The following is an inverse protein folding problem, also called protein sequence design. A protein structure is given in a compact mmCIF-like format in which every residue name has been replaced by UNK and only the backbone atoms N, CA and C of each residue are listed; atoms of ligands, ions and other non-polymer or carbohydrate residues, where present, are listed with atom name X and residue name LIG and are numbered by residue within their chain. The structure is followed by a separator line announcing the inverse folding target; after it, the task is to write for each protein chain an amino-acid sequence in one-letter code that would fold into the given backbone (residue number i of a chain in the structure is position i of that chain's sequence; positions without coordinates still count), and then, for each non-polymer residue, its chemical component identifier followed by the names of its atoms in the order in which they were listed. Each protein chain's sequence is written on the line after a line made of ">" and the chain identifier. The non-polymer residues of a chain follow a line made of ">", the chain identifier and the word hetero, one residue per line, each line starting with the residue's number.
data_IF_300815724058
#
_entry.id   IF_300815724058
#
_cell.length_a   1.000
_cell.length_b   1.000
_cell.length_c   1.000
_cell.angle_alpha   90.00
_cell.angle_beta   90.00
_cell.angle_gamma   90.00
#
_symmetry.space_group_name_H-M   'P 1'
#
loop_
_entity.id
_entity.type
_entity.pdbx_description
1 polymer ?
#
# COMPACT_ATOMS: atom_id res chain seq x y z
N UNK A 1 36.47 -32.17 -24.16
CA UNK A 1 37.11 -32.34 -23.85
C UNK A 1 37.31 -30.89 -23.00
N UNK A 2 38.09 -30.52 -21.89
CA UNK A 2 38.56 -29.71 -21.15
C UNK A 2 38.44 -28.68 -21.92
N UNK A 3 37.94 -27.37 -21.09
CA UNK A 3 38.88 -26.78 -19.87
C UNK A 3 37.69 -25.70 -19.58
N UNK A 4 37.81 -25.83 -18.13
CA UNK A 4 37.65 -24.62 -16.77
C UNK A 4 38.54 -23.51 -17.17
N UNK A 5 38.07 -22.27 -16.87
CA UNK A 5 38.80 -21.02 -16.23
C UNK A 5 37.84 -20.63 -14.88
N UNK A 6 38.31 -21.03 -14.02
CA UNK A 6 37.93 -20.73 -12.89
C UNK A 6 38.84 -18.98 -12.50
N UNK A 7 38.45 -18.10 -12.80
CA UNK A 7 39.55 -16.62 -11.89
C UNK A 7 38.78 -16.80 -11.00
N UNK A 8 39.84 -16.45 -9.77
CA UNK A 8 39.77 -16.79 -8.39
C UNK A 8 39.79 -15.09 -8.55
N UNK A 9 39.18 -13.97 -8.11
CA UNK A 9 39.84 -12.32 -7.54
C UNK A 9 39.26 -12.74 -5.98
N UNK A 10 40.44 -12.94 -5.32
CA UNK A 10 40.94 -12.42 -4.23
C UNK A 10 41.05 -11.04 -3.58
N UNK A 11 40.41 -10.73 -2.04
CA UNK A 11 40.86 -9.73 -1.48
C UNK A 11 40.45 -7.90 -2.35
N UNK A 12 40.14 -7.14 -1.35
CA UNK A 12 40.69 -5.89 0.31
C UNK A 12 39.78 -6.37 0.64
N UNK A 13 39.68 -6.30 2.02
CA UNK A 13 39.75 -5.49 3.65
C UNK A 13 40.00 -3.95 3.70
N UNK A 14 39.02 -3.45 3.99
CA UNK A 14 39.24 -2.46 4.41
C UNK A 14 37.78 -1.74 5.88
N UNK A 15 38.18 -2.44 6.91
CA UNK A 15 37.58 -1.73 7.76
C UNK A 15 38.10 -0.46 8.35
N UNK A 16 37.57 0.87 8.26
CA UNK A 16 37.50 1.74 8.88
C UNK A 16 36.68 2.23 10.47
N UNK A 17 37.44 1.48 11.32
CA UNK A 17 36.77 1.69 12.96
C UNK A 17 36.64 3.48 12.84
N UNK A 18 35.67 4.13 12.79
CA UNK A 18 35.91 5.40 13.32
C UNK A 18 35.27 5.06 14.79
N UNK A 19 36.09 5.51 15.80
CA UNK A 19 35.90 5.67 17.21
C UNK A 19 36.03 6.63 17.79
N UNK A 20 35.15 7.76 18.23
CA UNK A 20 35.75 8.77 19.87
C UNK A 20 34.36 9.77 19.15
N UNK A 21 33.98 10.50 20.17
CA UNK A 21 33.97 10.25 21.80
C UNK A 21 32.55 10.74 22.27
N UNK A 22 32.58 10.24 23.48
CA UNK A 22 31.72 10.27 24.94
C UNK A 22 31.77 12.01 25.06
N UNK A 23 30.20 12.23 25.61
CA UNK A 23 30.40 13.51 26.53
C UNK A 23 28.83 13.68 27.04
N UNK A 24 28.77 12.91 28.12
CA UNK A 24 28.13 12.76 29.18
C UNK A 24 27.99 14.32 29.97
N UNK A 25 26.33 14.77 30.14
CA UNK A 25 26.68 15.61 31.54
C UNK A 25 25.11 15.54 31.42
N UNK A 26 25.18 15.17 32.92
CA UNK A 26 23.83 14.87 33.48
C UNK A 26 23.33 16.48 34.00
N UNK A 27 22.26 16.94 34.15
CA UNK A 27 21.34 17.77 34.48
C UNK A 27 19.69 17.41 34.84
N UNK A 28 19.63 16.98 36.14
CA UNK A 28 18.59 16.85 36.90
C UNK A 28 17.79 17.96 36.99
N UNK A 29 16.43 18.27 37.04
CA UNK A 29 15.14 18.80 38.18
C UNK A 29 14.14 18.89 37.50
N UNK A 30 13.30 17.54 37.69
CA UNK A 30 12.35 17.92 38.05
C UNK A 30 10.95 18.52 37.47
N UNK A 31 9.31 18.61 37.82
CA UNK A 31 8.48 19.08 36.80
C UNK A 31 7.79 20.36 37.74
N UNK A 32 7.47 20.77 36.42
CA UNK A 32 6.43 21.89 36.85
C UNK A 32 4.91 21.77 35.87
N UNK A 33 4.38 21.45 36.97
CA UNK A 33 2.41 21.30 36.45
C UNK A 33 2.50 23.04 35.42
N UNK A 34 1.53 22.72 34.73
CA UNK A 34 0.74 23.69 34.09
C UNK A 34 -1.09 23.02 34.12
N UNK A 35 -1.88 23.98 34.59
CA UNK A 35 -3.15 23.63 34.88
C UNK A 35 -3.76 24.27 33.31
N UNK A 36 -4.79 24.12 33.35
CA UNK A 36 -6.07 24.55 32.55
C UNK A 36 -6.07 23.86 30.91
N UNK A 37 -7.45 23.40 30.82
CA UNK A 37 -9.11 24.29 31.20
C UNK A 37 -10.20 22.95 30.65
N UNK A 38 -11.00 22.82 31.99
CA UNK A 38 -12.32 22.15 32.20
C UNK A 38 -13.37 22.98 31.32
N UNK A 39 -14.42 22.39 31.10
CA UNK A 39 -15.87 22.72 31.05
C UNK A 39 -16.17 23.92 30.11
N UNK A 40 -17.30 23.78 29.07
CA UNK A 40 -19.16 23.91 28.78
C UNK A 40 -19.53 22.88 27.75
N UNK A 41 -20.50 22.72 28.15
CA UNK A 41 -21.72 22.20 27.60
C UNK A 41 -21.77 21.50 26.03
N UNK A 42 -22.34 20.65 25.45
CA UNK A 42 -24.05 20.42 25.89
C UNK A 42 -24.56 19.29 25.44
N UNK A 43 -25.13 18.23 26.01
CA UNK A 43 -26.12 17.21 25.63
C UNK A 43 -27.45 17.45 26.44
N UNK A 44 -28.57 17.36 25.92
CA UNK A 44 -29.75 17.24 26.17
C UNK A 44 -30.55 16.18 25.23
N UNK A 45 -31.55 15.85 25.63
CA UNK A 45 -32.52 14.93 25.27
C UNK A 45 -32.42 13.38 25.11
N UNK A 46 -33.05 12.76 26.02
CA UNK A 46 -34.13 12.01 26.67
C UNK A 46 -35.09 10.61 25.31
N UNK A 47 -34.48 9.88 25.41
CA UNK A 47 -36.16 9.19 25.96
C UNK A 47 -37.08 8.90 24.75
N UNK A 48 -37.55 7.91 24.44
CA UNK A 48 -38.36 6.65 24.16
C UNK A 48 -38.23 5.68 23.10
N UNK A 49 -38.28 4.35 23.61
CA UNK A 49 -39.32 3.35 23.60
C UNK A 49 -39.61 3.27 22.41
N UNK A 50 -40.23 1.34 22.37
CA UNK A 50 -41.35 0.53 21.51
C UNK A 50 -41.36 1.13 20.27
N UNK A 51 -41.88 -0.19 19.61
CA UNK A 51 -42.25 -1.68 19.59
C UNK A 51 -42.40 -2.69 18.68
N UNK A 52 -42.18 -3.78 18.87
CA UNK A 52 -42.79 -5.07 17.81
C UNK A 52 -43.66 -4.87 17.01
N UNK A 53 -44.32 -5.59 15.56
CA UNK A 53 -44.81 -7.00 15.09
C UNK A 53 -44.21 -7.49 13.84
N UNK A 54 -44.68 -9.05 13.88
CA UNK A 54 -43.73 -9.67 12.93
C UNK A 54 -45.05 -9.47 12.18
N UNK A 55 -44.12 -10.49 10.99
CA UNK A 55 -45.34 -11.79 10.28
C UNK A 55 -45.14 -12.01 8.29
N UNK A 56 -44.96 -12.90 7.98
CA UNK A 56 -45.41 -13.75 6.76
C UNK A 56 -45.46 -13.22 5.51
N UNK A 57 -45.47 -13.91 4.30
CA UNK A 57 -44.68 -14.86 3.64
C UNK A 57 -44.90 -14.85 2.47
N UNK A 58 -44.30 -15.30 1.34
CA UNK A 58 -44.42 -15.82 0.05
C UNK A 58 -44.89 -15.06 -1.33
N UNK A 59 -44.16 -15.55 -2.12
CA UNK A 59 -43.94 -16.18 -3.33
C UNK A 59 -44.34 -15.52 -4.82
N UNK A 60 -43.79 -15.00 -5.82
CA UNK A 60 -43.54 -15.54 -7.23
C UNK A 60 -44.26 -14.99 -8.22
N UNK A 61 -43.51 -13.96 -9.16
CA UNK A 61 -43.52 -14.25 -10.26
C UNK A 61 -42.23 -13.83 -11.12
N UNK A 62 -41.69 -14.54 -12.03
CA UNK A 62 -40.75 -14.51 -13.22
C UNK A 62 -40.91 -13.32 -13.94
N UNK A 63 -40.20 -12.35 -14.50
CA UNK A 63 -40.07 -11.60 -15.17
C UNK A 63 -38.85 -11.93 -15.92
N UNK A 64 -38.45 -11.86 -17.15
CA UNK A 64 -36.59 -12.26 -17.66
C UNK A 64 -36.53 -11.11 -18.26
N UNK A 65 -36.10 -10.21 -17.25
CA UNK A 65 -35.09 -9.31 -18.17
C UNK A 65 -33.74 -9.77 -18.53
N UNK A 66 -33.77 -9.26 -19.72
CA UNK A 66 -33.11 -9.55 -20.79
C UNK A 66 -31.54 -8.34 -20.35
N UNK A 67 -30.22 -8.68 -20.06
CA UNK A 67 -29.58 -7.51 -19.77
C UNK A 67 -29.00 -7.27 -20.89
N UNK A 68 -29.61 -5.78 -21.04
CA UNK A 68 -28.83 -4.37 -21.65
C UNK A 68 -27.21 -4.57 -21.38
N UNK A 69 -27.00 -5.38 -22.69
CA UNK A 69 -25.52 -5.18 -23.06
C UNK A 69 -25.11 -3.63 -23.17
N UNK A 70 -25.08 -3.34 -21.76
CA UNK A 70 -23.89 -1.79 -21.65
C UNK A 70 -23.11 -1.83 -23.20
N UNK A 71 -23.14 -1.27 -24.22
CA UNK A 71 -22.10 -1.12 -25.12
C UNK A 71 -20.98 -0.17 -24.25
N UNK A 72 -19.65 -1.06 -23.69
CA UNK A 72 -18.72 -0.78 -23.06
C UNK A 72 -17.62 0.18 -24.12
N UNK A 73 -17.92 1.30 -24.08
CA UNK A 73 -16.87 2.19 -25.31
C UNK A 73 -15.67 1.43 -25.02
N UNK A 74 -14.95 1.26 -25.68
CA UNK A 74 -13.45 1.08 -25.79
C UNK A 74 -12.60 2.26 -25.61
N UNK A 75 -13.14 3.06 -24.99
CA UNK A 75 -12.16 3.72 -24.52
C UNK A 75 -10.53 3.01 -24.64
N UNK A 76 -9.66 3.41 -25.67
CA UNK A 76 -8.25 2.81 -26.22
C UNK A 76 -7.81 3.12 -24.45
N UNK A 77 -7.22 2.02 -24.08
CA UNK A 77 -6.84 1.93 -22.85
C UNK A 77 -5.10 2.23 -22.67
N UNK A 78 -4.25 3.09 -22.56
CA UNK A 78 -3.16 3.53 -22.50
C UNK A 78 -2.80 2.14 -21.43
N UNK A 79 -1.82 1.29 -22.70
CA UNK A 79 -1.43 0.25 -21.79
C UNK A 79 0.08 0.89 -20.93
N UNK A 80 -1.04 0.72 -19.66
CA UNK A 80 -0.65 1.16 -18.04
C UNK A 80 0.89 0.42 -18.13
N UNK A 81 0.92 -1.16 -18.24
CA UNK A 81 1.94 -1.94 -18.16
C UNK A 81 3.48 -1.67 -19.05
N UNK A 82 3.13 -1.34 -20.09
CA UNK A 82 4.06 -0.70 -21.24
C UNK A 82 4.80 0.45 -20.93
N UNK A 83 3.75 1.23 -20.19
CA UNK A 83 4.41 2.79 -19.46
C UNK A 83 5.10 2.57 -18.21
N UNK A 84 4.83 1.10 -17.28
CA UNK A 84 5.49 1.24 -15.62
C UNK A 84 6.61 0.09 -16.54
N UNK A 85 7.15 -0.06 -17.67
CA UNK A 85 8.33 -1.01 -17.96
C UNK A 85 9.25 -0.07 -18.44
N UNK A 86 8.21 0.68 -19.59
CA UNK A 86 9.56 2.03 -19.64
C UNK A 86 10.03 3.46 -18.88
N UNK A 87 9.52 2.90 -17.74
CA UNK A 87 9.75 3.74 -16.54
C UNK A 87 10.48 3.06 -15.63
N UNK A 88 10.94 1.82 -15.20
CA UNK A 88 11.41 0.86 -15.16
C UNK A 88 12.68 0.48 -15.71
N UNK A 89 13.21 0.75 -17.14
CA UNK A 89 14.02 0.76 -18.12
C UNK A 89 14.82 2.07 -18.13
N UNK A 90 14.30 2.87 -17.56
CA UNK A 90 14.76 3.98 -17.74
C UNK A 90 16.00 4.53 -17.00
N UNK A 91 16.76 5.79 -17.22
CA UNK A 91 18.03 5.80 -16.29
C UNK A 91 17.65 7.19 -15.07
N UNK A 92 16.03 6.95 -14.91
CA UNK A 92 15.95 7.81 -13.84
C UNK A 92 16.00 6.95 -12.27
N UNK A 93 16.30 7.99 -11.39
CA UNK A 93 16.78 7.71 -10.16
C UNK A 93 15.41 6.85 -9.26
N UNK A 94 15.43 5.96 -8.54
CA UNK A 94 14.39 4.95 -8.24
C UNK A 94 13.15 6.04 -7.47
N UNK A 95 13.59 7.33 -6.93
CA UNK A 95 12.31 8.25 -6.68
C UNK A 95 11.75 9.11 -7.92
N UNK A 96 12.51 9.33 -8.39
CA UNK A 96 11.70 9.72 -9.72
C UNK A 96 11.00 8.72 -10.81
N UNK A 97 11.28 7.47 -10.87
CA UNK A 97 10.66 6.50 -11.15
C UNK A 97 9.52 5.89 -10.32
N UNK A 98 9.42 6.32 -9.00
CA UNK A 98 8.29 6.17 -8.35
C UNK A 98 6.98 7.18 -8.69
N UNK A 99 7.76 8.52 -8.37
CA UNK A 99 6.91 9.85 -8.68
C UNK A 99 6.67 9.90 -9.60
N UNK A 100 7.10 9.04 -11.25
CA UNK A 100 6.61 9.04 -12.53
C UNK A 100 5.54 8.17 -12.35
N UNK A 101 5.26 7.13 -11.81
CA UNK A 101 4.71 5.83 -11.53
C UNK A 101 3.50 6.47 -10.93
N UNK A 102 3.46 7.16 -9.86
CA UNK A 102 2.73 7.56 -9.22
C UNK A 102 1.47 8.32 -10.18
N UNK A 103 2.18 9.32 -10.34
CA UNK A 103 1.19 10.54 -11.48
C UNK A 103 0.76 9.73 -12.37
N UNK A 104 1.28 8.58 -13.51
CA UNK A 104 0.48 7.76 -14.68
C UNK A 104 -0.50 7.02 -13.31
N UNK A 105 -0.87 6.55 -11.97
CA UNK A 105 -1.52 5.66 -11.87
C UNK A 105 -2.90 6.56 -11.51
N UNK A 106 -2.35 7.71 -10.71
CA UNK A 106 -3.58 8.77 -10.85
C UNK A 106 -4.15 9.38 -11.92
N UNK A 107 -3.32 9.31 -12.52
CA UNK A 107 -4.36 9.78 -14.20
C UNK A 107 -5.44 8.16 -14.68
N UNK A 108 -4.68 7.63 -14.31
CA UNK A 108 -5.73 5.97 -14.93
C UNK A 108 -6.94 6.08 -14.92
N UNK A 109 -7.20 5.32 -15.55
CA UNK A 109 -8.91 5.14 -15.20
C UNK A 109 -9.03 3.17 -15.76
N UNK A 110 -9.42 2.65 -14.25
CA UNK A 110 -9.22 1.29 -14.61
C UNK A 110 -10.53 1.02 -15.18
N UNK A 111 -10.63 -0.37 -15.53
CA UNK A 111 -12.10 -1.27 -15.86
C UNK A 111 -12.54 -1.85 -14.23
N UNK A 112 -13.35 -2.44 -14.50
CA UNK A 112 -14.07 -3.33 -13.52
C UNK A 112 -12.82 -4.56 -12.87
N UNK A 113 -12.75 -5.13 -13.97
CA UNK A 113 -12.18 -6.09 -14.19
C UNK A 113 -10.76 -6.14 -13.90
N UNK A 114 -9.77 -4.89 -13.66
CA UNK A 114 -8.72 -4.66 -13.72
C UNK A 114 -8.58 -3.93 -12.14
N UNK A 115 -9.49 -3.36 -11.85
CA UNK A 115 -9.45 -3.44 -10.09
C UNK A 115 -9.51 -4.60 -9.66
N UNK A 116 -10.67 -5.61 -9.81
CA UNK A 116 -10.38 -6.66 -9.29
C UNK A 116 -9.32 -7.29 -9.34
N UNK A 117 -8.56 -7.50 -10.82
CA UNK A 117 -7.18 -7.77 -10.93
C UNK A 117 -6.18 -7.81 -9.81
N UNK A 118 -5.97 -6.11 -10.16
CA UNK A 118 -5.03 -5.30 -8.72
C UNK A 118 -5.47 -5.31 -8.03
N UNK A 119 -6.85 -5.35 -7.30
CA UNK A 119 -7.26 -6.14 -5.47
C UNK A 119 -6.13 -7.26 -5.56
N UNK A 120 -6.69 -8.34 -6.32
CA UNK A 120 -5.94 -9.88 -6.16
C UNK A 120 -4.68 -9.85 -6.24
N UNK A 121 -4.05 -9.34 -6.97
CA UNK A 121 -2.57 -9.16 -6.86
C UNK A 121 -1.53 -8.46 -5.65
N UNK A 122 -2.34 -7.53 -5.58
CA UNK A 122 -1.59 -6.76 -4.33
C UNK A 122 -1.97 -7.45 -2.94
N UNK A 123 -3.34 -8.36 -3.11
CA UNK A 123 -3.70 -8.58 -1.40
C UNK A 123 -2.82 -10.16 -1.59
N UNK A 124 -2.56 -11.17 -2.75
CA UNK A 124 -1.46 -12.06 -2.83
C UNK A 124 -0.06 -11.91 -2.60
N UNK A 125 0.01 -10.87 -2.92
CA UNK A 125 1.99 -10.12 -2.68
C UNK A 125 1.70 -9.68 -1.14
N UNK A 126 0.95 -9.28 -0.64
CA UNK A 126 1.26 -9.55 0.87
C UNK A 126 0.63 -10.82 1.35
N UNK A 127 -0.09 -11.52 1.19
CA UNK A 127 -0.64 -12.72 1.86
C UNK A 127 0.52 -13.92 2.11
N UNK A 128 1.46 -13.88 0.52
CA UNK A 128 2.57 -14.62 0.61
C UNK A 128 3.80 -14.09 1.14
N UNK A 129 3.70 -12.99 1.35
CA UNK A 129 5.05 -11.96 2.42
C UNK A 129 5.94 -11.86 1.12
N UNK A 130 5.52 -11.25 -0.28
CA UNK A 130 6.20 -11.16 -1.44
C UNK A 130 6.62 -9.92 -1.73
N UNK A 131 5.68 -9.13 -1.56
CA UNK A 131 5.45 -7.66 -2.17
C UNK A 131 6.89 -6.55 -1.96
N UNK A 132 7.68 -7.10 -0.97
CA UNK A 132 9.06 -6.64 -0.99
C UNK A 132 10.13 -7.22 -0.99
N UNK A 133 10.15 -8.42 -1.65
CA UNK A 133 10.82 -9.72 -1.77
C UNK A 133 11.91 -9.61 -2.68
N UNK A 134 12.02 -8.39 -3.50
CA UNK A 134 12.73 -7.86 -4.15
C UNK A 134 12.98 -6.42 -4.86
N UNK A 135 12.72 -5.83 -3.43
CA UNK A 135 12.91 -4.30 -3.55
C UNK A 135 13.68 -3.68 -4.62
N UNK A 136 14.67 -3.86 -4.89
CA UNK A 136 15.63 -3.23 -5.84
C UNK A 136 15.14 -3.95 -7.37
N UNK A 137 14.56 -4.79 -7.92
CA UNK A 137 13.97 -4.64 -8.93
C UNK A 137 12.77 -3.89 -9.46
N UNK A 138 13.19 -2.27 -10.68
CA UNK A 138 12.01 -1.96 -10.90
C UNK A 138 10.93 -2.11 -11.43
N UNK A 139 11.39 -3.19 -11.77
CA UNK A 139 9.72 -3.51 -13.15
C UNK A 139 8.55 -3.94 -11.76
N UNK A 140 9.10 -5.03 -11.14
CA UNK A 140 8.20 -5.35 -10.31
C UNK A 140 7.88 -4.62 -9.20
N UNK A 141 8.84 -3.24 -8.20
CA UNK A 141 8.42 -2.71 -7.45
C UNK A 141 7.13 -1.72 -8.30
N UNK A 142 7.34 -1.11 -9.28
CA UNK A 142 7.09 0.18 -9.61
C UNK A 142 5.51 -0.39 -10.28
N UNK A 143 5.26 -1.86 -10.92
CA UNK A 143 4.05 -2.82 -11.18
C UNK A 143 3.11 -2.50 -9.70
N UNK A 144 4.09 -3.14 -8.46
CA UNK A 144 3.62 -3.25 -6.96
C UNK A 144 2.94 -1.65 -7.01
N UNK A 145 3.34 -0.75 -7.47
CA UNK A 145 2.97 0.94 -6.65
C UNK A 145 1.62 1.43 -7.47
N UNK A 146 1.89 0.94 -9.20
CA UNK A 146 1.38 1.16 -10.08
C UNK A 146 -0.39 0.83 -9.60
N UNK A 147 -0.33 -0.48 -9.30
CA UNK A 147 -1.82 -0.98 -8.57
C UNK A 147 -1.93 -0.64 -7.93
N UNK A 148 -1.25 -0.60 -6.57
CA UNK A 148 -1.48 -0.34 -4.83
C UNK A 148 -2.15 1.65 -5.26
N UNK A 149 -1.76 2.15 -5.95
CA UNK A 149 -2.09 3.11 -6.01
C UNK A 149 -3.03 3.83 -6.72
N UNK A 150 -3.75 2.88 -7.98
CA UNK A 150 -4.97 2.59 -8.73
C UNK A 150 -5.70 2.40 -7.80
N UNK A 151 -5.80 1.12 -6.89
CA UNK A 151 -6.66 0.93 -5.95
C UNK A 151 -7.12 2.22 -5.06
N UNK A 152 -6.29 2.82 -4.06
CA UNK A 152 -6.41 3.15 -3.41
C UNK A 152 -7.14 5.01 -3.69
N UNK A 153 -7.24 5.14 -4.82
CA UNK A 153 -7.57 6.04 -5.54
C UNK A 153 -9.15 5.93 -6.23
N UNK A 154 -9.38 4.47 -6.72
CA UNK A 154 -10.60 4.51 -7.25
C UNK A 154 -11.56 3.37 -6.78
N UNK A 155 -10.88 2.71 -5.63
CA UNK A 155 -12.20 1.51 -4.81
C UNK A 155 -12.56 2.43 -3.29
N UNK A 156 -13.71 1.52 -3.42
CA UNK A 156 -14.53 2.35 -1.96
C UNK A 156 -14.68 1.81 -0.86
N UNK A 157 -13.64 2.50 -0.50
CA UNK A 157 -13.65 2.13 1.26
C UNK A 157 -13.05 0.75 1.97
N UNK A 158 -12.98 -0.30 1.48
CA UNK A 158 -13.00 -1.94 2.47
C UNK A 158 -11.12 -2.10 2.05
N UNK A 159 -10.90 -1.84 0.68
CA UNK A 159 -9.21 -1.90 0.94
C UNK A 159 -8.85 -0.39 0.39
N UNK A 160 -9.21 0.14 0.90
CA UNK A 160 -8.59 1.54 0.42
C UNK A 160 -7.24 1.56 1.51
N UNK A 161 -7.31 1.52 3.03
CA UNK A 161 -6.45 1.66 4.26
C UNK A 161 -5.19 0.61 3.54
N UNK A 162 -5.98 -0.83 3.13
CA UNK A 162 -5.02 -1.63 2.36
C UNK A 162 -3.58 -1.25 1.57
N UNK A 163 -4.07 -1.00 0.41
CA UNK A 163 -3.56 -0.26 -0.37
C UNK A 163 -2.57 0.71 -0.22
N UNK A 164 -2.80 1.70 0.72
CA UNK A 164 -2.47 2.69 0.97
C UNK A 164 -1.07 2.44 1.87
N UNK A 165 -1.67 1.41 2.89
CA UNK A 165 -0.17 1.19 3.55
C UNK A 165 0.65 -0.09 2.75
N UNK A 166 0.71 -0.91 1.75
CA UNK A 166 0.80 -1.24 0.94
C UNK A 166 1.91 -0.37 -0.03
N UNK A 167 1.34 0.52 -0.85
CA UNK A 167 2.25 1.57 -1.32
C UNK A 167 3.30 2.31 -0.71
N UNK A 168 2.56 2.98 1.08
CA UNK A 168 3.87 3.22 1.69
C UNK A 168 5.23 2.29 1.53
N UNK A 169 4.79 1.18 2.51
CA UNK A 169 6.03 0.12 2.42
C UNK A 169 6.98 0.23 0.81
N UNK A 170 6.20 -0.40 -0.20
CA UNK A 170 6.46 -0.40 -1.54
C UNK A 170 7.41 0.70 -2.01
N UNK A 171 7.02 1.61 -1.79
CA UNK A 171 7.54 2.82 -1.95
C UNK A 171 9.11 3.42 -1.34
N UNK A 172 8.76 3.38 -0.10
CA UNK A 172 9.72 3.69 0.73
C UNK A 172 11.01 2.53 0.71
N UNK A 173 11.17 1.10 0.37
CA UNK A 173 11.80 0.33 0.74
C UNK A 173 12.25 0.49 -0.90
N UNK A 174 11.47 0.91 -2.10
CA UNK A 174 12.31 0.96 -3.43
C UNK A 174 12.72 2.15 -3.51
N UNK A 175 12.25 3.06 -2.94
CA UNK A 175 13.70 4.56 -2.69
C UNK A 175 14.54 4.48 -2.33
N UNK A 176 14.68 3.35 -1.45
CA UNK A 176 15.45 2.98 -0.15
C UNK A 176 15.34 4.03 1.36
N UNK A 177 14.26 4.82 0.70
CA UNK A 177 14.13 5.36 2.32
C UNK A 177 14.02 4.38 3.50
N UNK A 178 13.43 3.49 3.53
CA UNK A 178 13.64 2.37 4.60
C UNK A 178 14.41 0.86 4.29
N UNK A 179 14.48 -0.03 5.01
CA UNK A 179 15.25 -1.00 4.94
C UNK A 179 13.52 -1.78 5.39
N UNK A 180 13.55 -3.35 4.35
CA UNK A 180 12.65 -4.05 4.60
C UNK A 180 12.63 -4.36 5.87
N UNK A 181 13.42 -4.72 6.57
CA UNK A 181 13.29 -5.40 7.71
C UNK A 181 12.96 -3.52 8.97
N UNK A 182 12.65 -2.54 8.69
CA UNK A 182 12.71 -1.47 9.23
C UNK A 182 11.63 -1.51 10.59
N UNK A 183 11.41 -0.99 11.50
CA UNK A 183 10.10 -0.60 12.57
C UNK A 183 9.29 0.16 11.86
N UNK A 184 9.58 1.04 10.27
CA UNK A 184 8.24 1.44 9.95
C UNK A 184 7.80 0.66 8.93
N UNK A 185 8.41 -0.18 8.49
CA UNK A 185 7.62 -0.97 7.29
C UNK A 185 7.06 -1.99 7.77
N UNK A 186 7.45 -2.61 9.59
CA UNK A 186 6.98 -3.50 10.39
C UNK A 186 5.38 -2.36 10.64
N UNK A 187 5.23 -1.63 11.00
CA UNK A 187 4.06 -0.44 11.57
C UNK A 187 3.54 -0.49 10.50
N UNK A 188 3.42 -0.47 9.25
CA UNK A 188 2.35 -0.75 7.85
C UNK A 188 2.24 -2.36 7.71
N UNK A 189 3.06 -3.29 8.12
CA UNK A 189 2.51 -4.51 7.91
C UNK A 189 1.75 -4.67 8.94
N UNK A 190 1.55 -4.19 10.17
CA UNK A 190 0.60 -4.05 10.89
C UNK A 190 -1.05 -3.57 10.75
N UNK A 191 -0.88 -2.54 10.24
CA UNK A 191 -1.60 -1.86 9.55
C UNK A 191 -2.59 -2.93 8.11
N UNK A 192 -1.85 -3.41 7.33
CA UNK A 192 -2.15 -4.56 6.37
C UNK A 192 -3.01 -5.53 6.82
N UNK A 193 -2.36 -5.66 8.19
CA UNK A 193 -2.35 -7.52 8.56
C UNK A 193 -4.58 -7.08 9.23
N UNK A 194 -4.67 -6.00 9.71
CA UNK A 194 -5.46 -4.99 10.47
C UNK A 194 -6.50 -4.60 9.10
N UNK A 195 -6.12 -4.21 7.86
CA UNK A 195 -7.26 -4.09 7.29
C UNK A 195 -7.59 -5.47 6.57
N UNK A 196 -7.09 -6.39 6.38
CA UNK A 196 -7.03 -7.81 5.79
C UNK A 196 -8.31 -8.34 7.23
N UNK A 197 -7.74 -8.09 8.54
CA UNK A 197 -9.07 -9.25 9.47
C UNK A 197 -10.28 -8.57 9.87
N UNK A 198 -9.94 -6.86 9.36
CA UNK A 198 -11.53 -5.78 10.13
C UNK A 198 -12.33 -5.89 8.71
N UNK A 199 -11.95 -6.13 7.63
CA UNK A 199 -12.88 -6.19 6.32
C UNK A 199 -13.60 -6.92 6.39
N UNK A 200 -14.04 -8.33 7.53
CA UNK A 200 -14.37 -9.43 6.98
C UNK A 200 -15.87 -9.31 8.00
#
# INVERSE_FOLDING_TARGET
>A
MKKLALVLSAFIVASVLSACTATTKAGETAPASTESTEGTESATATEAENTDVAKEEVSTTSAVEQPEQTEQTEQASVDWRSKVNELADSDLSPTAKAEATEKLAREYKPTTDELEEFKYHVLQEFINFQYLEDGSNAEYMLNNLFQAIVLEHHDVSVVRDFALAFYHNTKNVFTGAEAVDSDSVKAYEELLFKAINDGR
#
